data_IF_848732869602
#
_entry.id   IF_848732869602
#
_cell.length_a   1.000
_cell.length_b   1.000
_cell.length_c   1.000
_cell.angle_alpha   90.00
_cell.angle_beta   90.00
_cell.angle_gamma   90.00
#
_symmetry.space_group_name_H-M   'P 1'
#
loop_
_entity.id
_entity.type
_entity.pdbx_description
1 polymer ?
#
# COMPACT_ATOMS: atom_id res chain seq x y z
N UNK A 1 -29.74 32.95 -27.38
CA UNK A 1 -30.42 31.69 -25.99
C UNK A 1 -29.32 30.71 -25.65
N UNK A 2 -29.18 30.94 -24.22
CA UNK A 2 -27.70 30.51 -23.57
C UNK A 2 -28.53 29.19 -22.54
N UNK A 3 -27.46 27.89 -22.86
CA UNK A 3 -27.79 27.06 -22.14
C UNK A 3 -25.93 27.07 -21.43
N UNK A 4 -26.32 26.54 -20.36
CA UNK A 4 -25.21 27.23 -19.33
C UNK A 4 -24.42 26.14 -18.52
N UNK A 5 -23.19 26.22 -18.51
CA UNK A 5 -22.59 24.96 -17.94
C UNK A 5 -22.90 25.01 -16.16
N UNK A 6 -23.61 24.68 -15.64
CA UNK A 6 -23.68 24.53 -14.31
C UNK A 6 -23.65 24.17 -13.01
N UNK A 7 -23.17 22.66 -13.74
CA UNK A 7 -21.97 21.85 -12.83
C UNK A 7 -20.96 22.14 -12.33
N UNK A 8 -20.07 22.33 -13.38
CA UNK A 8 -19.25 23.40 -12.41
C UNK A 8 -18.91 24.22 -11.06
N UNK A 9 -19.84 24.85 -11.37
CA UNK A 9 -20.02 26.06 -10.43
C UNK A 9 -20.40 26.01 -8.97
N UNK A 10 -21.25 24.84 -8.77
CA UNK A 10 -22.72 24.27 -7.85
C UNK A 10 -21.38 23.41 -6.90
N UNK A 11 -20.11 22.78 -7.52
CA UNK A 11 -19.17 21.91 -6.58
C UNK A 11 -18.46 23.07 -5.68
N UNK A 12 -17.84 24.05 -6.67
CA UNK A 12 -16.98 25.40 -5.72
C UNK A 12 -17.99 26.02 -4.73
N UNK A 13 -18.97 26.39 -5.22
CA UNK A 13 -20.19 26.76 -3.39
C UNK A 13 -20.31 26.12 -2.48
N UNK A 14 -20.45 24.38 -2.56
CA UNK A 14 -20.71 23.74 -1.43
C UNK A 14 -19.30 23.52 -0.27
N UNK A 15 -18.43 24.50 -0.86
CA UNK A 15 -17.60 24.64 0.70
C UNK A 15 -17.90 25.63 1.68
N UNK A 16 -18.55 25.46 2.61
CA UNK A 16 -19.28 26.32 3.51
C UNK A 16 -18.75 25.34 4.81
N UNK A 17 -17.38 26.15 5.39
CA UNK A 17 -16.95 26.00 6.60
C UNK A 17 -16.14 24.49 6.59
N UNK A 18 -15.33 24.48 5.26
CA UNK A 18 -14.13 23.46 5.54
C UNK A 18 -14.42 22.17 5.57
N UNK A 19 -16.14 21.50 5.68
CA UNK A 19 -16.01 20.02 5.23
C UNK A 19 -16.72 19.96 4.58
N UNK A 20 -16.38 19.00 3.53
CA UNK A 20 -16.67 18.09 2.04
C UNK A 20 -17.96 17.67 2.27
N UNK A 21 -18.89 17.66 1.85
CA UNK A 21 -20.08 17.34 1.90
C UNK A 21 -19.73 15.59 1.66
N UNK A 22 -20.36 14.67 2.32
CA UNK A 22 -20.89 13.44 2.68
C UNK A 22 -20.67 12.94 0.82
N UNK A 23 -21.46 13.50 0.45
CA UNK A 23 -21.82 13.00 -0.79
C UNK A 23 -20.63 13.31 -1.96
N UNK A 24 -19.89 14.12 -1.61
CA UNK A 24 -18.52 14.40 -2.52
C UNK A 24 -17.46 13.86 -2.19
N UNK A 25 -17.21 13.08 -1.07
CA UNK A 25 -16.56 12.30 -0.08
C UNK A 25 -16.94 11.23 -0.46
N UNK A 26 -18.19 10.40 -0.36
CA UNK A 26 -18.54 9.18 -1.63
C UNK A 26 -17.94 8.76 -2.59
N UNK A 27 -18.37 10.17 -3.30
CA UNK A 27 -17.74 9.84 -5.04
C UNK A 27 -16.47 10.00 -5.30
N UNK A 28 -15.77 11.30 -4.28
CA UNK A 28 -14.44 11.01 -4.37
C UNK A 28 -13.72 9.63 -4.28
N UNK A 29 -14.72 8.93 -2.84
CA UNK A 29 -14.15 7.42 -2.32
C UNK A 29 -14.37 6.16 -3.57
N UNK A 30 -15.48 6.84 -4.47
CA UNK A 30 -15.89 5.66 -5.29
C UNK A 30 -14.64 5.58 -6.39
N UNK A 31 -14.24 6.71 -6.97
CA UNK A 31 -13.36 7.12 -7.94
C UNK A 31 -11.80 6.28 -7.67
N UNK A 32 -11.21 6.63 -6.32
CA UNK A 32 -10.17 6.13 -5.80
C UNK A 32 -10.32 4.36 -5.57
N UNK A 33 -11.64 4.18 -5.09
CA UNK A 33 -11.52 2.67 -5.48
C UNK A 33 -10.93 2.12 -7.20
N UNK A 34 -11.96 2.73 -7.64
CA UNK A 34 -11.65 2.24 -9.10
C UNK A 34 -10.25 2.64 -9.69
N UNK A 35 -9.80 3.46 -9.28
CA UNK A 35 -8.22 3.83 -9.78
C UNK A 35 -7.50 2.66 -8.90
N UNK A 36 -7.59 1.91 -7.43
CA UNK A 36 -6.94 1.13 -6.92
C UNK A 36 -7.11 -0.04 -7.87
N UNK A 37 -8.47 -0.39 -8.41
CA UNK A 37 -8.46 -1.71 -8.63
C UNK A 37 -8.26 -1.33 -10.51
N UNK A 38 -8.13 -0.42 -11.31
CA UNK A 38 -7.44 -0.74 -12.10
C UNK A 38 -6.02 -0.74 -11.95
N UNK A 39 -5.60 -0.18 -11.09
CA UNK A 39 -4.09 0.23 -10.91
C UNK A 39 -3.46 -1.71 -10.57
N UNK A 40 -4.11 -1.86 -9.27
CA UNK A 40 -3.93 -3.40 -9.36
C UNK A 40 -4.84 -4.41 -9.76
N UNK A 41 -4.27 -5.38 -10.37
CA UNK A 41 -4.29 -6.87 -11.33
C UNK A 41 -5.43 -7.15 -10.54
N UNK A 42 -5.59 -6.73 -9.27
CA UNK A 42 -5.88 -7.50 -8.40
C UNK A 42 -7.79 -6.53 -7.16
N UNK A 43 -8.86 -7.13 -7.67
CA UNK A 43 -9.87 -6.56 -7.13
C UNK A 43 -9.65 -6.23 -5.32
N UNK A 44 -10.03 -4.77 -4.73
CA UNK A 44 -10.18 -4.68 -3.36
C UNK A 44 -10.47 -5.80 -2.56
N UNK A 45 -9.50 -6.40 -1.93
CA UNK A 45 -9.79 -7.56 -1.25
C UNK A 45 -10.18 -7.12 -0.09
N UNK A 46 -10.50 -8.75 0.76
CA UNK A 46 -11.32 -8.74 1.85
C UNK A 46 -10.56 -9.36 2.77
N UNK A 47 -10.37 -9.51 4.03
CA UNK A 47 -10.01 -10.09 5.62
C UNK A 47 -10.27 -11.40 5.30
N UNK A 48 -12.44 -10.85 4.39
CA UNK A 48 -12.98 -12.78 4.73
C UNK A 48 -12.31 -13.23 3.70
N UNK A 49 -12.40 -12.92 2.37
CA UNK A 49 -11.52 -13.58 1.45
C UNK A 49 -10.54 -14.46 1.69
N UNK A 50 -9.52 -14.33 2.71
CA UNK A 50 -8.04 -14.65 3.20
C UNK A 50 -8.63 -16.28 4.37
N UNK A 51 -8.52 -17.56 3.14
CA UNK A 51 -8.79 -18.71 3.79
C UNK A 51 -7.65 -19.21 4.27
N UNK A 52 -7.37 -19.46 6.03
CA UNK A 52 -6.74 -19.61 7.10
C UNK A 52 -6.44 -20.96 6.65
N UNK A 53 -7.22 -21.88 5.87
CA UNK A 53 -7.26 -23.34 5.61
C UNK A 53 -5.63 -23.27 4.81
N UNK A 54 -5.18 -22.58 3.97
CA UNK A 54 -4.08 -22.94 3.12
C UNK A 54 -2.96 -22.48 4.02
N UNK A 55 -2.62 -22.27 4.95
CA UNK A 55 -1.86 -22.08 5.84
C UNK A 55 -1.65 -23.31 6.72
N UNK A 56 -1.04 -23.80 7.21
CA UNK A 56 -0.28 -25.31 7.46
C UNK A 56 -0.70 -25.33 9.28
N UNK A 57 -1.59 -26.49 9.32
CA UNK A 57 -1.41 -26.46 10.78
C UNK A 57 -0.10 -27.20 11.70
N UNK A 58 0.93 -26.76 10.86
CA UNK A 58 2.09 -27.42 11.74
C UNK A 58 2.68 -26.81 12.77
N UNK A 59 3.36 -27.24 13.71
CA UNK A 59 4.15 -26.21 14.91
C UNK A 59 5.83 -25.84 13.80
N UNK A 60 6.12 -24.83 14.18
CA UNK A 60 6.77 -23.64 13.23
C UNK A 60 7.67 -23.65 15.05
N UNK A 61 9.21 -24.38 14.67
CA UNK A 61 9.74 -23.80 15.74
C UNK A 61 10.40 -22.38 16.24
N UNK A 62 10.15 -21.49 15.56
CA UNK A 62 10.69 -19.91 15.35
C UNK A 62 9.81 -19.18 15.66
N UNK A 63 8.25 -19.59 15.85
CA UNK A 63 7.11 -18.94 15.76
C UNK A 63 6.57 -19.37 17.62
N UNK A 64 7.16 -20.53 17.74
CA UNK A 64 6.29 -20.91 18.78
C UNK A 64 5.13 -21.86 18.99
N UNK A 65 4.21 -21.56 17.74
CA UNK A 65 3.59 -21.99 17.35
C UNK A 65 2.58 -22.27 16.18
N UNK A 66 1.84 -22.97 16.24
CA UNK A 66 1.32 -23.32 14.86
C UNK A 66 1.17 -22.25 13.62
N UNK A 67 1.76 -22.54 12.38
CA UNK A 67 1.36 -21.39 11.38
C UNK A 67 0.15 -20.92 11.15
N UNK A 68 -0.66 -21.60 11.13
CA UNK A 68 -2.37 -21.50 10.84
C UNK A 68 -2.71 -20.25 12.07
N UNK A 69 -2.13 -20.79 13.40
CA UNK A 69 -2.52 -20.10 14.53
C UNK A 69 -2.28 -18.53 14.63
N UNK A 70 -0.74 -18.50 14.30
CA UNK A 70 0.33 -17.11 14.10
C UNK A 70 -0.55 -16.54 12.93
N UNK A 71 -1.00 -16.85 12.15
CA UNK A 71 -1.14 -16.24 10.54
C UNK A 71 -2.50 -15.85 11.17
N UNK A 72 -3.59 -16.45 11.70
CA UNK A 72 -4.74 -16.41 12.08
C UNK A 72 -4.61 -14.59 13.26
N UNK A 73 -3.80 -15.12 14.68
CA UNK A 73 -3.51 -13.48 14.93
C UNK A 73 -3.14 -12.46 13.88
N UNK A 74 -1.72 -12.55 13.05
CA UNK A 74 -1.41 -11.79 12.09
C UNK A 74 -2.77 -11.19 11.28
N UNK A 75 -3.18 -11.88 10.78
CA UNK A 75 -4.62 -11.46 10.32
C UNK A 75 -5.78 -10.40 10.64
N UNK A 76 -6.16 -10.85 11.90
CA UNK A 76 -6.65 -10.40 12.70
C UNK A 76 -6.53 -8.89 13.75
N UNK A 77 -5.24 -8.88 13.89
CA UNK A 77 -4.23 -7.31 14.10
C UNK A 77 -4.37 -6.78 12.93
N UNK A 78 -3.78 -7.36 11.77
CA UNK A 78 -3.87 -5.91 10.40
C UNK A 78 -5.47 -6.04 9.83
N UNK A 79 -6.59 -6.45 10.50
CA UNK A 79 -8.03 -6.10 10.72
C UNK A 79 -8.34 -4.99 11.65
N UNK A 80 -8.17 -5.24 12.61
CA UNK A 80 -8.14 -4.40 13.67
C UNK A 80 -7.15 -2.88 13.34
N UNK A 81 -6.12 -3.10 12.93
CA UNK A 81 -5.07 -1.83 12.32
C UNK A 81 -6.23 -0.73 11.62
N UNK A 82 -6.48 -1.81 10.61
CA UNK A 82 -7.17 -1.43 9.27
C UNK A 82 -9.28 -0.41 10.01
N UNK A 83 -9.18 -0.93 11.16
CA UNK A 83 -10.67 -0.64 11.75
C UNK A 83 -10.48 0.52 12.74
N UNK A 84 -9.03 0.32 13.28
CA UNK A 84 -9.16 1.72 13.92
C UNK A 84 -7.71 2.95 13.54
N UNK A 85 -7.80 2.88 12.32
CA UNK A 85 -6.73 3.49 11.36
C UNK A 85 -7.15 4.60 11.55
N UNK A 86 -5.74 5.65 12.34
CA UNK A 86 -5.82 7.15 12.46
C UNK A 86 -4.90 8.07 11.50
N UNK A 87 -4.65 9.18 11.62
CA UNK A 87 -3.47 9.86 10.80
C UNK A 87 -1.89 9.99 11.90
N UNK A 88 -2.36 8.60 13.19
CA UNK A 88 -1.21 8.58 13.79
C UNK A 88 -0.98 7.15 13.85
N UNK A 89 -1.43 6.80 12.95
CA UNK A 89 -1.32 4.89 12.43
C UNK A 89 0.10 4.90 12.64
N UNK A 90 0.99 3.56 12.86
CA UNK A 90 2.13 3.15 12.07
C UNK A 90 1.84 2.55 11.09
N UNK A 91 3.16 2.88 10.37
CA UNK A 91 3.77 2.27 9.15
C UNK A 91 4.41 1.03 9.42
N UNK A 92 3.49 -0.14 8.17
CA UNK A 92 3.65 -1.72 8.02
C UNK A 92 4.56 -2.00 7.63
N UNK A 93 5.37 -3.13 7.56
CA UNK A 93 6.16 -3.64 6.74
C UNK A 93 5.47 -5.19 6.69
N UNK A 94 5.49 -5.45 5.82
CA UNK A 94 4.73 -7.13 5.15
C UNK A 94 5.57 -7.88 4.54
N UNK A 95 6.19 -8.58 5.33
CA UNK A 95 7.47 -9.57 4.82
C UNK A 95 7.07 -10.38 5.03
N UNK A 96 7.57 -11.82 4.21
CA UNK A 96 7.56 -12.82 3.74
C UNK A 96 7.61 -13.44 2.55
N UNK A 97 7.56 -14.62 2.09
CA UNK A 97 7.76 -15.51 1.31
C UNK A 97 6.66 -14.60 0.11
N UNK A 98 6.95 -15.42 -1.31
CA UNK A 98 6.05 -14.95 -2.41
C UNK A 98 4.56 -15.61 -2.08
N UNK A 99 3.57 -15.48 -2.68
CA UNK A 99 2.06 -16.25 -2.65
C UNK A 99 1.56 -16.27 -0.97
N UNK A 100 2.11 -15.81 0.11
CA UNK A 100 1.37 -15.34 1.12
C UNK A 100 0.19 -14.59 1.62
N UNK A 101 0.06 -13.93 0.57
CA UNK A 101 -1.35 -12.71 1.07
C UNK A 101 -0.73 -11.87 1.48
N UNK A 102 0.50 -11.49 1.21
CA UNK A 102 0.99 -10.01 1.37
C UNK A 102 -0.30 -8.90 1.03
N UNK A 103 0.04 -8.72 -0.29
CA UNK A 103 -0.61 -7.87 -1.22
C UNK A 103 -2.07 -7.68 -0.98
N UNK A 104 -2.76 -8.91 -0.85
CA UNK A 104 -4.10 -9.56 -0.81
C UNK A 104 -4.49 -8.19 0.66
N UNK A 105 -3.80 -8.69 2.14
CA UNK A 105 -3.77 -8.26 3.43
C UNK A 105 -3.69 -6.42 2.99
N UNK A 106 -2.98 -5.90 2.25
CA UNK A 106 -2.91 -4.50 2.07
C UNK A 106 -3.64 -3.95 1.24
N UNK A 107 -4.20 -5.07 0.52
CA UNK A 107 -5.97 -4.36 -0.09
C UNK A 107 -6.72 -4.61 0.74
N UNK A 108 -6.78 -5.34 1.67
CA UNK A 108 -8.01 -5.53 2.54
C UNK A 108 -7.66 -4.11 3.27
N UNK A 109 -6.61 -4.04 4.04
CA UNK A 109 -6.79 -2.34 4.25
C UNK A 109 -6.96 -1.48 3.79
N UNK A 110 -6.83 -1.56 2.65
CA UNK A 110 -6.63 0.08 1.58
C UNK A 110 -8.56 0.09 1.96
N UNK A 111 -9.27 -0.84 1.43
CA UNK A 111 -10.33 -1.07 1.37
C UNK A 111 -11.38 -0.54 2.94
N UNK A 112 -10.84 -1.38 3.89
CA UNK A 112 -11.41 -0.80 4.67
C UNK A 112 -11.11 1.19 4.92
N UNK A 113 -9.81 1.21 5.31
CA UNK A 113 -9.34 2.57 5.26
C UNK A 113 -10.19 3.92 4.30
N UNK A 114 -10.37 3.55 3.08
CA UNK A 114 -11.06 4.06 1.91
C UNK A 114 -12.38 4.44 2.44
N UNK A 115 -13.03 3.20 2.94
CA UNK A 115 -14.85 3.28 3.55
C UNK A 115 -14.77 4.31 4.88
N UNK A 116 -13.80 4.71 5.22
CA UNK A 116 -13.68 5.33 6.78
C UNK A 116 -13.31 7.27 6.01
N UNK A 117 -12.72 6.99 4.56
CA UNK A 117 -12.77 8.14 4.33
C UNK A 117 -11.47 8.84 4.12
N UNK A 118 -10.09 7.88 4.16
CA UNK A 118 -9.14 8.63 4.31
C UNK A 118 -8.89 8.24 2.35
N UNK A 119 -7.74 9.32 2.18
CA UNK A 119 -7.25 9.16 0.91
C UNK A 119 -6.03 8.02 0.78
N UNK A 120 -6.13 7.16 0.15
CA UNK A 120 -5.41 5.79 0.11
C UNK A 120 -4.71 5.94 -1.13
N UNK A 121 -3.49 5.64 -1.33
CA UNK A 121 -2.67 5.65 -2.61
C UNK A 121 -1.77 3.77 -2.55
N UNK A 122 -2.36 3.06 -3.96
CA UNK A 122 -1.90 1.84 -4.13
C UNK A 122 -0.64 1.94 -5.27
N UNK A 123 0.25 1.84 -5.42
CA UNK A 123 1.09 1.38 -6.19
C UNK A 123 1.97 0.28 -5.97
N UNK A 124 2.36 -0.56 -7.51
CA UNK A 124 3.04 -1.49 -7.67
C UNK A 124 4.86 -0.96 -7.26
N UNK A 125 5.55 -1.01 -6.78
CA UNK A 125 6.57 -0.74 -6.77
C UNK A 125 7.50 -0.44 -8.17
N UNK A 126 8.33 -1.21 -8.43
CA UNK A 126 8.25 -1.58 -10.33
C UNK A 126 7.91 -0.55 -11.19
N UNK A 127 6.54 -0.88 -10.94
CA UNK A 127 5.64 0.05 -11.99
C UNK A 127 5.65 1.46 -11.90
N UNK A 128 5.12 1.95 -10.60
CA UNK A 128 5.57 3.17 -9.65
C UNK A 128 7.24 4.02 -10.35
N UNK A 129 8.09 3.71 -9.91
CA UNK A 129 9.61 3.71 -10.05
C UNK A 129 10.05 3.67 -11.63
N UNK A 130 9.59 2.73 -12.48
CA UNK A 130 9.28 2.86 -13.67
C UNK A 130 8.89 4.27 -14.14
N UNK A 131 8.03 4.30 -13.82
CA UNK A 131 7.31 5.37 -14.64
C UNK A 131 7.90 6.46 -14.19
N UNK A 132 8.34 6.93 -13.22
CA UNK A 132 8.94 8.20 -12.37
C UNK A 132 10.63 8.28 -13.16
N UNK A 133 10.93 7.14 -13.68
CA UNK A 133 12.10 7.06 -14.08
C UNK A 133 12.00 7.48 -15.51
N UNK A 134 11.25 7.09 -16.32
CA UNK A 134 11.04 7.07 -17.91
C UNK A 134 10.49 8.28 -17.61
N UNK A 135 9.77 9.51 -16.66
CA UNK A 135 9.33 11.26 -16.72
C UNK A 135 10.70 11.41 -16.52
N UNK A 136 11.72 11.21 -15.32
CA UNK A 136 12.86 11.62 -15.17
C UNK A 136 13.74 12.00 -16.06
N UNK A 137 13.87 11.11 -16.92
CA UNK A 137 15.00 10.55 -18.59
C UNK A 137 14.30 11.00 -19.80
N UNK A 138 13.05 10.90 -19.84
CA UNK A 138 12.58 11.53 -20.59
C UNK A 138 11.89 13.38 -20.92
N UNK A 139 11.40 13.57 -21.35
CA UNK A 139 10.41 15.05 -21.74
C UNK A 139 9.32 14.77 -20.89
N UNK A 140 9.39 15.71 -19.90
CA UNK A 140 8.15 16.00 -18.53
C UNK A 140 7.67 17.49 -18.65
N UNK A 141 6.87 18.12 -20.38
CA UNK A 141 6.93 19.26 -19.86
C UNK A 141 5.57 19.46 -19.23
N UNK A 142 4.82 18.82 -18.23
CA UNK A 142 3.79 18.78 -17.54
C UNK A 142 4.25 18.89 -16.04
N UNK A 143 5.51 18.33 -15.54
CA UNK A 143 5.81 18.27 -14.29
C UNK A 143 5.44 16.82 -13.33
N UNK A 144 4.81 15.99 -14.62
CA UNK A 144 3.87 15.01 -13.94
C UNK A 144 4.76 13.94 -13.15
N UNK A 145 6.36 14.14 -13.19
CA UNK A 145 6.83 13.68 -11.97
C UNK A 145 6.87 14.25 -10.44
N UNK A 146 7.03 15.44 -10.79
CA UNK A 146 6.80 16.13 -9.12
C UNK A 146 5.64 15.81 -8.91
N UNK A 147 4.33 15.88 -9.58
CA UNK A 147 2.68 15.38 -9.35
C UNK A 147 2.57 14.32 -8.42
N UNK A 148 3.60 13.21 -9.68
CA UNK A 148 3.40 11.74 -9.00
C UNK A 148 3.95 11.38 -7.80
N UNK A 149 4.87 12.06 -7.41
CA UNK A 149 5.62 12.05 -6.12
C UNK A 149 5.02 12.71 -5.22
N UNK A 150 4.49 13.98 -5.55
CA UNK A 150 3.82 14.45 -4.17
C UNK A 150 2.83 13.84 -4.03
N UNK A 151 1.98 13.55 -4.84
CA UNK A 151 0.67 12.43 -4.85
C UNK A 151 0.73 11.68 -3.85
N UNK A 152 1.80 10.67 -3.60
CA UNK A 152 2.35 9.54 -2.92
C UNK A 152 2.61 10.27 -1.92
N UNK A 153 3.67 11.03 -1.53
CA UNK A 153 3.99 11.70 -0.94
C UNK A 153 3.42 12.05 0.47
N UNK A 154 2.09 12.69 -0.02
CA UNK A 154 0.97 13.58 0.45
C UNK A 154 -0.51 12.62 0.82
N UNK A 155 -0.50 11.57 0.63
CA UNK A 155 -1.77 10.39 1.15
C UNK A 155 -1.77 10.27 2.03
N UNK A 156 -2.95 9.91 2.81
CA UNK A 156 -3.32 9.63 4.27
C UNK A 156 -2.46 8.69 4.50
N UNK A 157 -2.74 7.39 3.51
CA UNK A 157 -2.22 5.82 3.33
C UNK A 157 -1.54 6.13 1.97
N UNK A 158 -0.52 5.33 2.26
CA UNK A 158 0.54 5.29 0.61
C UNK A 158 0.90 3.29 1.03
N UNK A 159 0.59 2.73 0.15
CA UNK A 159 0.82 1.46 -0.42
C UNK A 159 2.21 1.28 -1.29
N UNK A 160 2.66 0.78 -0.99
CA UNK A 160 4.24 0.44 -1.85
C UNK A 160 4.39 -1.08 -1.97
N UNK A 161 3.52 -2.09 -3.00
CA UNK A 161 3.64 -3.44 -3.33
C UNK A 161 4.60 -3.42 -4.00
N UNK A 162 4.86 -4.95 -3.41
CA UNK A 162 6.38 -5.70 -3.94
C UNK A 162 8.01 -5.01 -3.87
N UNK A 163 7.97 -4.45 -2.99
CA UNK A 163 9.27 -4.02 -2.97
C UNK A 163 10.39 -5.10 -2.98
N UNK A 164 11.28 -4.28 -3.75
CA UNK A 164 12.31 -5.45 -4.11
C UNK A 164 12.36 -6.24 -5.44
N UNK A 165 11.56 -6.23 -6.14
CA UNK A 165 10.75 -6.52 -7.66
C UNK A 165 11.32 -5.72 -8.81
N UNK A 166 11.90 -4.05 -8.54
CA UNK A 166 12.27 -3.11 -9.04
C UNK A 166 13.60 -3.39 -9.61
N UNK A 167 14.18 -2.69 -10.94
CA UNK A 167 15.60 -2.53 -11.20
C UNK A 167 16.32 -1.20 -10.34
N UNK A 168 17.31 -2.02 -9.70
CA UNK A 168 17.86 -0.75 -8.75
C UNK A 168 18.71 -0.12 -9.34
N UNK A 169 18.55 1.08 -9.66
CA UNK A 169 19.22 2.01 -9.90
C UNK A 169 18.84 3.23 -8.80
N UNK A 170 20.42 4.19 -8.70
CA UNK A 170 20.74 5.20 -8.46
C UNK A 170 19.63 6.46 -8.26
N UNK A 171 18.82 6.43 -9.20
CA UNK A 171 17.60 6.99 -9.50
C UNK A 171 16.33 6.45 -8.45
N UNK A 172 16.08 5.28 -8.51
CA UNK A 172 15.09 4.72 -7.62
C UNK A 172 15.45 4.52 -6.59
N UNK A 173 16.68 4.66 -5.78
CA UNK A 173 17.29 4.76 -4.31
C UNK A 173 17.20 6.17 -3.79
N UNK A 174 17.60 7.38 -4.88
CA UNK A 174 17.33 8.59 -4.53
C UNK A 174 15.84 8.82 -4.32
N UNK A 175 14.85 8.49 -4.84
CA UNK A 175 13.11 8.73 -5.38
C UNK A 175 12.44 7.92 -3.81
N UNK A 176 13.28 6.70 -3.48
CA UNK A 176 12.38 5.84 -2.57
C UNK A 176 12.66 6.53 -1.58
N UNK A 177 14.35 6.71 -1.16
CA UNK A 177 14.69 7.32 0.14
C UNK A 177 13.64 8.74 0.98
N UNK A 178 13.79 9.60 -0.50
CA UNK A 178 12.98 10.96 -0.26
C UNK A 178 11.70 10.52 -0.11
N UNK A 179 10.78 9.97 -0.65
CA UNK A 179 9.54 9.33 -0.38
C UNK A 179 9.20 9.00 0.92
N UNK A 180 10.03 8.16 1.47
CA UNK A 180 10.25 7.51 2.63
C UNK A 180 10.35 8.58 3.95
N UNK A 181 11.27 9.46 3.36
CA UNK A 181 11.92 10.33 4.73
C UNK A 181 10.73 11.29 4.58
N UNK A 182 9.87 12.15 3.35
CA UNK A 182 9.01 12.89 3.37
C UNK A 182 7.40 12.46 4.10
N UNK A 183 7.32 10.95 3.82
CA UNK A 183 6.11 10.60 4.74
C UNK A 183 6.60 10.52 6.36
N UNK A 184 7.70 9.82 6.75
CA UNK A 184 7.86 9.83 8.12
C UNK A 184 8.02 11.38 8.83
N UNK A 185 8.44 12.20 8.18
CA UNK A 185 8.54 13.67 8.78
C UNK A 185 7.39 14.11 8.76
N UNK A 186 6.55 13.88 8.10
CA UNK A 186 4.77 14.09 7.92
C UNK A 186 4.35 13.26 8.88
N UNK A 187 4.72 12.34 9.30
CA UNK A 187 4.24 10.93 10.43
C UNK A 187 2.82 10.63 9.47
N UNK A 188 3.29 10.40 8.24
CA UNK A 188 1.88 9.86 7.04
C UNK A 188 2.22 8.18 7.46
N UNK A 189 1.15 7.37 7.59
CA UNK A 189 1.12 5.84 7.84
C UNK A 189 1.61 5.61 6.22
N UNK A 190 3.00 4.30 6.01
CA UNK A 190 2.99 3.52 5.06
C UNK A 190 2.92 2.15 5.23
N UNK A 191 2.08 1.74 4.25
CA UNK A 191 2.45 0.25 4.14
C UNK A 191 3.54 -0.26 3.15
N UNK A 192 4.17 -1.14 3.54
CA UNK A 192 5.46 -1.79 2.67
C UNK A 192 5.10 -3.31 2.24
N UNK A 193 4.74 -3.63 0.94
CA UNK A 193 5.03 -5.36 0.95
C UNK A 193 6.39 -5.46 0.28
N UNK A 194 6.95 -6.69 0.84
CA UNK A 194 8.25 -7.24 0.00
C UNK A 194 8.57 -8.81 0.66
N UNK A 195 9.10 -9.43 -0.52
CA UNK A 195 9.69 -10.65 -0.17
C UNK A 195 10.70 -10.64 0.51
N UNK A 196 11.77 -9.95 0.43
CA UNK A 196 12.83 -9.47 1.47
C UNK A 196 12.62 -10.36 3.13
N UNK A 197 13.17 -10.94 3.15
CA UNK A 197 13.20 -11.27 4.84
C UNK A 197 14.76 -10.97 5.25
N UNK A 198 15.65 -11.31 4.51
CA UNK A 198 16.94 -10.67 5.54
C UNK A 198 17.41 -9.17 5.21
N UNK A 199 17.69 -8.83 6.68
CA UNK A 199 18.11 -7.32 6.70
C UNK A 199 19.13 -7.06 5.92
N UNK A 200 20.14 -7.83 6.03
CA UNK A 200 21.33 -7.62 5.25
C UNK A 200 20.99 -7.53 3.66
N UNK A 201 20.20 -8.30 2.83
CA UNK A 201 19.78 -8.12 1.59
C UNK A 201 19.30 -6.62 1.59
N UNK A 202 17.95 -6.52 2.37
CA UNK A 202 17.64 -5.43 1.91
C UNK A 202 18.30 -3.94 2.18
N UNK A 203 19.38 -4.27 2.74
CA UNK A 203 20.79 -3.04 3.19
C UNK A 203 20.91 -2.86 1.86
N UNK A 204 21.72 -3.92 1.21
CA UNK A 204 22.38 -4.33 -0.01
C UNK A 204 22.12 -3.61 -1.32
N UNK A 205 20.60 -3.55 -1.25
CA UNK A 205 19.34 -3.36 -1.88
C UNK A 205 19.39 -1.87 -2.06
N UNK A 206 19.03 -1.01 -0.84
CA UNK A 206 18.56 -0.14 -0.70
C UNK A 206 19.31 1.09 0.37
N UNK A 207 20.51 0.27 0.45
CA UNK A 207 21.52 1.12 1.50
C UNK A 207 20.90 1.50 2.50
N UNK A 208 22.14 1.55 3.75
CA UNK A 208 21.55 1.16 4.95
C UNK A 208 20.99 2.48 5.76
N UNK A 209 20.71 3.59 4.40
CA UNK A 209 20.08 4.89 5.14
C UNK A 209 18.32 4.14 4.97
N UNK A 210 17.76 3.74 3.66
CA UNK A 210 16.83 3.23 3.28
C UNK A 210 16.14 2.11 4.61
N UNK A 211 17.26 1.28 4.90
CA UNK A 211 16.54 0.20 5.52
C UNK A 211 16.48 0.59 6.84
N UNK A 212 17.26 1.52 7.60
CA UNK A 212 17.44 2.06 8.66
C UNK A 212 15.91 2.50 9.26
N UNK A 213 14.86 3.38 8.00
CA UNK A 213 13.64 3.79 7.55
C UNK A 213 12.96 3.01 7.93
N UNK A 214 13.21 1.78 7.24
CA UNK A 214 12.06 0.34 6.92
C UNK A 214 11.87 -0.14 8.55
N UNK A 215 13.02 -0.13 9.07
CA UNK A 215 13.32 -1.26 10.12
C UNK A 215 12.86 -0.35 10.91
N UNK A 216 12.10 1.28 11.32
CA UNK A 216 10.94 1.71 12.16
C UNK A 216 9.44 1.63 11.76
N UNK A 217 9.44 0.70 10.99
CA UNK A 217 8.13 0.25 10.97
C UNK A 217 7.60 -1.15 11.30
N UNK A 218 5.94 -1.47 12.08
CA UNK A 218 6.09 -2.52 12.67
C UNK A 218 5.95 -3.47 11.25
N UNK A 219 7.06 -4.58 11.80
CA UNK A 219 7.33 -5.85 10.94
C UNK A 219 5.99 -6.67 11.28
N UNK A 220 5.40 -7.10 10.21
CA UNK A 220 4.41 -8.21 9.80
C UNK A 220 4.91 -9.20 9.07
N UNK A 221 5.11 -10.36 10.05
CA UNK A 221 5.69 -11.54 9.31
C UNK A 221 4.68 -13.02 8.46
N UNK A 222 4.67 -12.77 7.01
CA UNK A 222 3.71 -13.25 6.66
C UNK A 222 5.00 -15.11 6.39
N UNK A 223 4.34 -16.17 6.76
CA UNK A 223 4.79 -17.87 6.96
C UNK A 223 3.98 -18.68 6.13
N UNK A 224 4.31 -19.66 5.31
CA UNK A 224 3.46 -20.58 5.43
C UNK A 224 4.12 -20.80 3.71
N UNK A 225 3.06 -21.39 3.30
CA UNK A 225 3.78 -22.36 1.74
C UNK A 225 3.02 -21.64 0.74
N UNK A 226 3.30 -21.43 -0.59
CA UNK A 226 2.96 -20.33 -1.90
C UNK A 226 1.30 -20.83 -1.66
N UNK A 227 0.51 -20.18 -1.77
CA UNK A 227 -1.54 -20.18 -1.68
C UNK A 227 -1.41 -20.44 -3.32
N UNK A 228 -0.86 -19.29 -3.87
CA UNK A 228 -1.36 -19.22 -5.64
C UNK A 228 -0.99 -20.97 -5.94
N UNK A 229 -0.14 -21.40 -5.46
CA UNK A 229 0.24 -22.81 -6.17
C UNK A 229 -0.91 -23.75 -5.12
N UNK A 230 -1.17 -23.56 -4.03
CA UNK A 230 -2.10 -24.62 -3.30
C UNK A 230 -3.44 -24.41 -4.28
N UNK A 231 -3.79 -23.37 -4.65
CA UNK A 231 -5.04 -22.84 -5.47
C UNK A 231 -5.19 -23.70 -6.70
N UNK A 232 -4.05 -23.28 -7.21
CA UNK A 232 -3.90 -24.12 -8.99
C UNK A 232 -3.87 -25.27 -8.90
N UNK A 233 -3.36 -26.27 -7.51
CA UNK A 233 -3.24 -27.52 -7.62
C UNK A 233 -4.97 -27.78 -7.29
N UNK A 234 -6.09 -27.38 -6.74
CA UNK A 234 -7.07 -27.61 -6.21
C UNK A 234 -8.66 -27.15 -7.61
N UNK A 235 -7.61 -26.98 -8.41
CA UNK A 235 -8.33 -26.22 -9.76
C UNK A 235 -8.54 -27.63 -10.75
#
# INVERSE_FOLDING_TARGET
>A
TRVRSSAASDVYKRQVQGRTCTCVHKLMQGLRREEIEALSSLSISSFDTMELRYYPNTMDEKLGEPVRTYMGGLLEDLRSYAEEFDHNSESLMLFGNAGLGKTHAALAIAGIVLEKGYDVIYVSSPDFFSKLEGLHFGADPAGEEETLMQTAAGADLLILDDLGSEFNSAFLISSLYSLLNNRLGAKLPTIVTTNITDSALLERLYTEKISSRLASFLPCLFVGKDIRAQKAAES
#
